data_IF_145822380788
#
_entry.id   IF_145822380788
#
_cell.length_a   1.000
_cell.length_b   1.000
_cell.length_c   1.000
_cell.angle_alpha   90.00
_cell.angle_beta   90.00
_cell.angle_gamma   90.00
#
_symmetry.space_group_name_H-M   'P 1'
#
loop_
_entity.id
_entity.type
_entity.pdbx_description
1 polymer ?
#
# COMPACT_ATOMS: atom_id res chain seq x y z
N UNK A 1 -28.67 17.00 -56.42
CA UNK A 1 -28.40 18.02 -55.48
C UNK A 1 -27.47 18.46 -54.99
N UNK A 2 -26.96 19.31 -56.23
CA UNK A 2 -26.08 20.19 -55.31
C UNK A 2 -26.30 21.33 -53.99
N UNK A 3 -25.66 21.12 -52.96
CA UNK A 3 -25.49 21.77 -52.08
C UNK A 3 -25.66 23.62 -52.25
N UNK A 4 -26.32 24.17 -52.33
CA UNK A 4 -25.79 25.73 -52.23
C UNK A 4 -24.84 26.26 -51.47
N UNK A 5 -23.87 26.65 -51.79
CA UNK A 5 -22.69 26.97 -51.30
C UNK A 5 -23.52 27.84 -49.99
N UNK A 6 -22.79 27.48 -48.44
CA UNK A 6 -23.10 28.26 -47.36
C UNK A 6 -22.57 29.62 -47.53
N UNK A 7 -23.17 30.74 -46.75
CA UNK A 7 -22.75 31.68 -46.67
C UNK A 7 -21.74 31.88 -45.37
N UNK A 8 -20.79 33.02 -45.62
CA UNK A 8 -20.28 32.85 -44.09
C UNK A 8 -21.01 33.18 -42.99
N UNK A 9 -21.60 33.69 -42.81
CA UNK A 9 -22.49 33.99 -41.72
C UNK A 9 -23.26 32.63 -41.15
N UNK A 10 -23.92 31.49 -42.16
CA UNK A 10 -24.03 30.63 -41.87
C UNK A 10 -23.03 29.46 -40.78
N UNK A 11 -22.07 29.56 -41.80
CA UNK A 11 -20.72 28.84 -41.16
C UNK A 11 -20.29 29.53 -39.82
N UNK A 12 -20.13 30.59 -39.81
CA UNK A 12 -19.62 30.98 -38.26
C UNK A 12 -20.69 30.90 -37.13
N UNK A 13 -21.89 30.91 -37.58
CA UNK A 13 -23.05 30.78 -36.76
C UNK A 13 -22.89 28.85 -36.62
N UNK A 14 -22.75 28.34 -37.07
CA UNK A 14 -22.06 27.00 -37.29
C UNK A 14 -20.75 26.69 -36.27
N UNK A 15 -20.00 27.15 -36.57
CA UNK A 15 -18.50 26.98 -35.58
C UNK A 15 -19.00 27.34 -34.42
N UNK A 16 -20.16 28.16 -33.65
CA UNK A 16 -20.17 29.17 -32.77
C UNK A 16 -20.92 27.86 -31.80
N UNK A 17 -22.26 27.40 -32.57
CA UNK A 17 -23.05 26.82 -31.98
C UNK A 17 -22.00 25.01 -31.92
N UNK A 18 -21.18 24.88 -32.61
CA UNK A 18 -20.30 23.43 -32.40
C UNK A 18 -19.13 23.80 -31.03
N UNK A 19 -18.71 25.14 -30.77
CA UNK A 19 -17.89 25.10 -30.11
C UNK A 19 -18.30 25.68 -28.90
N UNK A 20 -19.69 25.77 -28.65
CA UNK A 20 -20.83 25.89 -27.57
C UNK A 20 -21.01 24.43 -26.91
N UNK A 21 -21.09 23.71 -28.16
CA UNK A 21 -21.58 22.53 -27.99
C UNK A 21 -20.47 21.67 -27.21
N UNK A 22 -19.37 21.80 -27.74
CA UNK A 22 -18.05 20.91 -26.84
C UNK A 22 -17.76 21.52 -25.82
N UNK A 23 -18.33 22.39 -25.41
CA UNK A 23 -17.54 23.29 -23.85
C UNK A 23 -19.12 22.89 -23.04
N UNK A 24 -20.04 22.94 -23.45
CA UNK A 24 -21.65 22.34 -22.85
C UNK A 24 -20.72 20.90 -22.56
N UNK A 25 -20.71 19.57 -23.19
CA UNK A 25 -19.83 18.61 -23.08
C UNK A 25 -19.00 18.13 -21.83
N UNK A 26 -17.66 19.03 -22.30
CA UNK A 26 -16.74 19.18 -21.51
C UNK A 26 -17.15 19.38 -19.60
N UNK A 27 -18.09 20.35 -19.78
CA UNK A 27 -19.39 20.89 -18.68
C UNK A 27 -19.70 19.95 -18.07
N UNK A 28 -20.25 18.84 -18.95
CA UNK A 28 -21.74 17.87 -18.16
C UNK A 28 -20.62 16.85 -17.76
N UNK A 29 -19.34 16.56 -18.68
CA UNK A 29 -18.59 15.55 -18.11
C UNK A 29 -17.64 15.70 -16.40
N UNK A 30 -17.14 17.16 -16.87
CA UNK A 30 -16.88 16.94 -15.09
C UNK A 30 -17.55 17.50 -14.14
N UNK A 31 -19.16 17.67 -14.51
CA UNK A 31 -20.34 17.66 -13.27
C UNK A 31 -20.36 16.35 -12.97
N UNK A 32 -20.38 15.79 -13.64
CA UNK A 32 -20.86 14.07 -13.39
C UNK A 32 -19.52 13.73 -12.83
N UNK A 33 -18.24 13.80 -13.60
CA UNK A 33 -17.18 13.40 -12.76
C UNK A 33 -17.44 14.41 -10.86
N UNK A 34 -17.81 15.04 -10.70
CA UNK A 34 -17.66 15.69 -9.48
C UNK A 34 -18.72 15.36 -8.59
N UNK A 35 -19.76 14.88 -9.68
CA UNK A 35 -20.96 14.39 -8.66
C UNK A 35 -20.93 13.04 -8.06
N UNK A 36 -20.18 11.94 -8.96
CA UNK A 36 -19.36 10.75 -8.89
C UNK A 36 -19.06 10.88 -7.23
N UNK A 37 -17.63 11.38 -7.60
CA UNK A 37 -16.73 12.01 -6.28
C UNK A 37 -17.35 12.56 -5.57
N UNK A 38 -18.40 13.07 -4.98
CA UNK A 38 -19.00 13.57 -4.09
C UNK A 38 -19.76 12.24 -3.45
N UNK A 39 -20.60 11.68 -4.28
CA UNK A 39 -21.31 10.58 -3.73
C UNK A 39 -20.13 9.59 -2.79
N UNK A 40 -19.35 9.43 -3.15
CA UNK A 40 -17.94 8.34 -2.76
C UNK A 40 -17.54 8.95 -1.58
N UNK A 41 -17.15 10.59 -1.74
CA UNK A 41 -17.37 10.70 -0.05
C UNK A 41 -17.87 11.13 0.96
N UNK A 42 -19.19 11.59 0.41
CA UNK A 42 -20.08 11.13 1.50
C UNK A 42 -20.65 10.08 1.91
N UNK A 43 -20.71 8.83 1.50
CA UNK A 43 -20.21 7.58 1.43
C UNK A 43 -19.33 7.21 2.58
N UNK A 44 -18.11 7.42 2.62
CA UNK A 44 -17.09 7.64 3.00
C UNK A 44 -17.29 8.32 4.53
N UNK A 45 -18.07 9.50 4.59
CA UNK A 45 -17.80 10.24 5.57
C UNK A 45 -19.16 9.44 6.51
N UNK A 46 -19.99 8.92 5.99
CA UNK A 46 -20.79 8.67 6.70
C UNK A 46 -20.58 7.10 7.58
N UNK A 47 -19.77 6.22 6.76
CA UNK A 47 -19.01 5.21 7.51
C UNK A 47 -18.53 5.29 8.70
N UNK A 48 -17.25 6.11 8.10
CA UNK A 48 -16.47 6.37 8.81
C UNK A 48 -17.16 7.34 10.24
N UNK A 49 -18.19 8.04 10.68
CA UNK A 49 -19.67 8.76 11.68
C UNK A 49 -20.21 7.53 12.07
N UNK A 50 -20.52 6.44 11.44
CA UNK A 50 -20.73 5.23 11.93
C UNK A 50 -19.29 4.72 13.00
N UNK A 51 -18.33 3.92 12.29
CA UNK A 51 -17.31 3.84 13.44
C UNK A 51 -16.65 4.50 14.02
N UNK A 52 -16.57 5.94 14.23
CA UNK A 52 -16.49 6.84 15.36
C UNK A 52 -17.42 6.86 16.40
N UNK A 53 -18.78 6.51 16.50
CA UNK A 53 -19.56 6.76 17.23
C UNK A 53 -19.25 5.11 18.03
N UNK A 54 -19.74 3.70 17.19
CA UNK A 54 -18.86 2.35 17.80
C UNK A 54 -18.37 2.96 18.82
N UNK A 55 -16.42 3.34 18.34
CA UNK A 55 -15.77 3.32 19.43
C UNK A 55 -16.12 4.45 20.71
N UNK A 56 -16.78 5.49 20.31
CA UNK A 56 -16.85 6.41 21.69
C UNK A 56 -18.08 5.50 22.33
N UNK A 57 -18.99 4.23 21.67
CA UNK A 57 -19.50 3.67 22.67
C UNK A 57 -18.80 2.90 23.73
N UNK A 58 -17.91 1.65 22.51
CA UNK A 58 -16.72 1.32 23.17
C UNK A 58 -16.26 1.95 24.26
N UNK A 59 -15.48 3.05 24.77
CA UNK A 59 -14.62 3.68 25.37
C UNK A 59 -15.60 3.95 26.47
N UNK A 60 -16.94 4.33 26.58
CA UNK A 60 -17.80 4.62 27.32
C UNK A 60 -18.27 2.97 27.79
N UNK A 61 -18.40 2.08 27.25
CA UNK A 61 -18.98 0.59 28.03
C UNK A 61 -17.11 0.46 28.64
N UNK A 62 -16.63 0.47 28.47
CA UNK A 62 -14.60 0.09 28.92
C UNK A 62 -14.87 1.33 30.37
N UNK A 63 -15.25 2.18 30.04
CA UNK A 63 -14.77 3.65 31.63
C UNK A 63 -16.23 2.86 32.15
N UNK A 64 -17.11 2.59 31.85
CA UNK A 64 -18.16 1.57 32.72
C UNK A 64 -17.65 0.53 33.47
N UNK A 65 -17.28 -0.39 32.51
CA UNK A 65 -16.74 -1.59 33.70
C UNK A 65 -15.86 -1.40 34.48
N UNK A 66 -14.74 -0.41 34.11
CA UNK A 66 -13.36 0.33 34.50
C UNK A 66 -13.76 0.52 35.99
N UNK A 67 -15.29 1.50 35.84
CA UNK A 67 -15.47 2.27 37.50
C UNK A 67 -16.21 1.10 38.13
N UNK A 68 -17.11 0.60 37.50
CA UNK A 68 -17.56 -1.08 38.59
C UNK A 68 -16.39 -1.73 39.33
N UNK A 69 -14.74 -2.20 38.57
CA UNK A 69 -13.98 -2.77 38.85
C UNK A 69 -13.53 -2.03 40.12
N UNK A 70 -13.11 -0.36 39.82
CA UNK A 70 -12.34 0.58 40.66
C UNK A 70 -13.29 0.89 41.78
N UNK A 71 -14.56 0.72 42.02
CA UNK A 71 -15.55 0.75 43.02
C UNK A 71 -15.53 -0.55 43.87
N UNK A 72 -15.15 -1.68 43.20
CA UNK A 72 -15.16 -3.11 43.99
C UNK A 72 -13.59 -2.93 44.60
N UNK A 73 -12.98 -2.39 43.89
CA UNK A 73 -11.61 -2.95 44.44
C UNK A 73 -11.26 -1.78 45.73
N UNK A 74 -12.49 -0.57 45.72
CA UNK A 74 -12.31 0.51 47.15
C UNK A 74 -12.68 0.05 48.09
N UNK A 75 -14.34 -0.45 47.64
CA UNK A 75 -14.88 -0.96 48.88
C UNK A 75 -14.41 -2.30 49.76
N UNK A 76 -13.87 -3.45 48.77
CA UNK A 76 -13.15 -4.47 49.38
C UNK A 76 -11.64 -4.82 49.47
N UNK A 77 -10.82 -3.77 48.31
CA UNK A 77 -9.40 -4.25 48.36
C UNK A 77 -8.33 -3.42 49.84
N UNK A 78 -8.86 -2.11 49.80
CA UNK A 78 -7.75 -1.51 50.72
C UNK A 78 -7.87 -1.93 52.23
N UNK A 79 -8.45 -2.72 52.67
CA UNK A 79 -8.26 -3.23 53.98
C UNK A 79 -8.51 -5.17 53.94
N UNK A 80 -7.62 -5.23 53.21
CA UNK A 80 -7.65 -6.98 53.06
C UNK A 80 -6.17 -7.36 53.46
N UNK A 81 -6.15 -8.30 54.61
CA UNK A 81 -4.78 -8.54 54.20
C UNK A 81 -3.81 -9.10 53.38
N UNK A 82 -2.91 -8.97 52.77
CA UNK A 82 -2.09 -9.76 51.40
C UNK A 82 -2.52 -8.79 50.21
N UNK A 83 -3.20 -7.89 50.07
CA UNK A 83 -3.07 -6.99 48.64
C UNK A 83 -1.98 -6.39 48.26
N UNK A 84 -1.33 -6.04 49.68
CA UNK A 84 0.06 -5.07 49.22
C UNK A 84 1.01 -6.18 48.77
N UNK A 85 0.99 -7.04 49.37
CA UNK A 85 1.57 -8.51 48.58
C UNK A 85 1.24 -9.18 47.28
N UNK A 86 0.21 -9.04 47.13
CA UNK A 86 0.32 -9.29 45.84
C UNK A 86 0.13 -8.59 44.69
N UNK A 87 0.22 -7.18 45.24
CA UNK A 87 0.31 -6.13 44.19
C UNK A 87 1.71 -5.85 43.68
N UNK A 88 2.87 -6.43 44.95
CA UNK A 88 4.14 -6.37 45.15
C UNK A 88 4.35 -7.68 44.20
N UNK A 89 4.12 -8.44 44.89
CA UNK A 89 4.57 -10.01 43.37
C UNK A 89 4.06 -9.37 42.19
N UNK A 90 2.80 -8.67 41.73
CA UNK A 90 2.70 -8.66 40.49
C UNK A 90 3.69 -7.43 40.21
N UNK A 91 3.95 -6.54 40.37
CA UNK A 91 5.48 -5.91 39.83
C UNK A 91 6.51 -6.34 39.93
N UNK A 92 6.70 -7.10 40.73
CA UNK A 92 8.17 -8.54 40.68
C UNK A 92 7.75 -9.23 39.50
N UNK A 93 6.70 -9.76 39.17
CA UNK A 93 6.50 -10.94 37.98
C UNK A 93 6.56 -9.82 36.67
N UNK A 94 6.01 -8.98 36.51
CA UNK A 94 6.07 -7.60 35.07
C UNK A 94 7.59 -7.55 35.17
N UNK A 95 8.30 -6.90 36.23
CA UNK A 95 9.73 -6.63 35.88
C UNK A 95 10.59 -7.84 35.31
N UNK A 96 10.05 -9.22 35.72
CA UNK A 96 10.94 -10.37 35.71
C UNK A 96 10.31 -10.61 34.11
N UNK A 97 9.14 -10.56 33.47
CA UNK A 97 8.84 -10.67 32.35
C UNK A 97 9.46 -9.97 31.29
N UNK A 98 9.23 -8.47 31.37
CA UNK A 98 10.26 -7.54 30.64
C UNK A 98 11.84 -7.59 30.37
N UNK A 99 12.24 -8.36 31.77
CA UNK A 99 13.39 -9.17 31.91
C UNK A 99 14.30 -9.51 30.49
N UNK A 100 12.78 -10.59 31.03
CA UNK A 100 13.14 -11.70 29.61
C UNK A 100 12.81 -11.54 28.36
N UNK A 101 12.02 -10.56 27.84
CA UNK A 101 11.97 -10.36 26.64
C UNK A 101 13.34 -9.42 26.25
N UNK A 102 13.39 -8.69 27.01
CA UNK A 102 15.20 -7.83 26.65
C UNK A 102 16.17 -8.93 26.72
N UNK A 103 16.26 -10.08 27.21
CA UNK A 103 17.16 -10.79 26.87
C UNK A 103 16.99 -11.66 26.01
N UNK A 104 15.65 -12.01 25.38
CA UNK A 104 15.54 -12.39 24.52
C UNK A 104 15.84 -11.83 23.20
N UNK A 105 15.77 -10.61 23.25
CA UNK A 105 15.76 -9.58 21.75
C UNK A 105 17.80 -9.62 21.52
N UNK A 106 18.06 -9.57 22.87
CA UNK A 106 19.64 -9.51 23.24
C UNK A 106 20.29 -10.44 22.65
N UNK A 107 19.78 -11.86 22.50
CA UNK A 107 20.26 -13.50 22.16
C UNK A 107 19.46 -13.24 20.61
N UNK A 108 18.81 -12.39 20.32
CA UNK A 108 18.25 -12.49 18.58
C UNK A 108 16.95 -13.84 18.18
N UNK A 109 16.43 -14.00 19.75
CA UNK A 109 15.19 -14.70 20.09
C UNK A 109 13.85 -13.72 19.90
N UNK A 110 13.70 -12.72 20.47
CA UNK A 110 12.50 -11.99 20.09
C UNK A 110 13.29 -10.55 19.27
N UNK A 111 11.60 -10.22 19.04
CA UNK A 111 11.77 -9.44 17.69
C UNK A 111 11.60 -7.93 18.32
N UNK A 112 12.58 -6.90 17.91
CA UNK A 112 12.91 -5.72 19.05
C UNK A 112 11.72 -4.35 19.25
N UNK A 113 10.79 -4.59 17.76
CA UNK A 113 9.45 -4.20 17.99
C UNK A 113 8.54 -4.47 19.02
N UNK A 114 8.17 -5.73 18.63
CA UNK A 114 7.07 -6.10 19.22
C UNK A 114 6.97 -6.98 20.77
N UNK A 115 8.17 -7.62 20.87
CA UNK A 115 8.83 -8.34 22.17
C UNK A 115 8.28 -9.05 22.07
N UNK A 116 7.62 -9.86 20.62
CA UNK A 116 7.24 -11.22 20.78
C UNK A 116 8.80 -12.30 20.67
N UNK A 117 8.62 -13.56 20.84
CA UNK A 117 9.22 -14.27 20.23
C UNK A 117 9.30 -14.77 19.10
N UNK A 118 10.45 -15.09 18.00
CA UNK A 118 10.33 -15.28 16.36
C UNK A 118 10.14 -16.68 16.08
N UNK A 119 8.92 -16.81 15.43
CA UNK A 119 8.32 -18.18 14.86
C UNK A 119 9.22 -18.25 13.70
N UNK A 120 8.74 -19.33 12.69
CA UNK A 120 9.52 -19.95 11.96
C UNK A 120 8.81 -19.11 10.62
N UNK A 121 7.60 -18.35 10.91
CA UNK A 121 7.27 -17.41 9.69
C UNK A 121 7.23 -16.17 10.15
N UNK A 122 7.79 -15.57 11.39
CA UNK A 122 8.47 -14.34 12.19
C UNK A 122 9.92 -13.59 11.74
N UNK A 123 10.46 -14.56 11.85
CA UNK A 123 12.27 -14.20 11.84
C UNK A 123 12.38 -13.78 10.77
N UNK A 124 12.72 -12.70 10.60
CA UNK A 124 13.24 -12.02 9.42
C UNK A 124 14.53 -13.01 8.77
N UNK A 125 14.28 -13.51 7.78
CA UNK A 125 15.36 -14.06 7.02
C UNK A 125 16.76 -13.48 6.72
N UNK A 126 16.93 -11.88 7.06
CA UNK A 126 17.53 -10.68 6.49
C UNK A 126 17.23 -9.56 7.03
N UNK A 127 18.39 -8.80 7.60
CA UNK A 127 18.50 -7.75 8.34
C UNK A 127 18.92 -6.66 7.21
N UNK A 128 18.83 -5.78 6.59
CA UNK A 128 18.64 -4.70 5.64
C UNK A 128 18.57 -3.43 6.64
N UNK A 129 19.96 -3.36 7.69
CA UNK A 129 20.31 -2.13 8.40
C UNK A 129 21.43 -1.92 8.00
N UNK A 130 21.82 0.04 7.92
CA UNK A 130 22.67 0.39 7.21
C UNK A 130 24.20 -0.03 7.43
N UNK A 131 24.98 -0.42 6.26
CA UNK A 131 26.29 -0.61 6.18
C UNK A 131 25.91 -2.34 5.89
N UNK A 132 24.81 -3.20 5.94
CA UNK A 132 24.53 -4.50 5.36
C UNK A 132 25.56 -4.50 4.31
N UNK A 133 25.68 -6.00 3.92
CA UNK A 133 26.44 -6.30 2.68
C UNK A 133 25.45 -6.31 1.36
N UNK A 134 25.60 -6.00 0.55
CA UNK A 134 24.78 -5.71 -0.61
C UNK A 134 24.36 -7.04 -1.06
N UNK A 135 22.96 -7.01 -1.59
CA UNK A 135 22.19 -7.97 -1.84
C UNK A 135 23.05 -9.33 -2.98
N UNK A 136 23.35 -10.10 -2.81
CA UNK A 136 24.04 -11.20 -4.39
C UNK A 136 22.81 -11.39 -5.09
N UNK A 137 23.58 -11.84 -6.19
CA UNK A 137 22.22 -12.61 -7.31
C UNK A 137 22.23 -13.81 -6.67
N UNK A 138 23.37 -14.56 -6.39
CA UNK A 138 22.72 -15.83 -5.60
C UNK A 138 21.66 -16.15 -4.38
N UNK A 139 21.99 -15.36 -3.29
CA UNK A 139 20.87 -15.10 -2.64
C UNK A 139 19.57 -14.81 -2.66
N UNK A 140 19.51 -14.04 -3.93
CA UNK A 140 18.12 -13.62 -4.46
C UNK A 140 17.41 -14.39 -5.20
N UNK A 141 18.10 -15.90 -6.07
CA UNK A 141 18.02 -16.98 -6.34
C UNK A 141 17.88 -17.75 -5.41
N UNK A 142 17.91 -18.07 -4.24
CA UNK A 142 17.62 -18.58 -3.06
C UNK A 142 16.28 -18.24 -2.38
N UNK A 143 16.19 -17.32 -2.52
CA UNK A 143 15.18 -16.59 -1.81
C UNK A 143 14.00 -16.58 -2.68
N UNK A 144 14.14 -16.33 -4.43
CA UNK A 144 13.28 -16.43 -5.23
C UNK A 144 13.52 -17.59 -6.26
N UNK A 145 13.12 -18.78 -6.26
CA UNK A 145 13.84 -20.06 -7.18
C UNK A 145 12.74 -19.63 -8.11
N UNK A 146 12.01 -18.94 -8.24
CA UNK A 146 10.89 -18.76 -9.18
C UNK A 146 11.25 -17.49 -10.41
N UNK A 147 12.07 -16.46 -9.60
CA UNK A 147 12.51 -15.67 -10.48
C UNK A 147 13.57 -15.85 -10.99
N UNK A 148 14.43 -16.73 -10.74
CA UNK A 148 15.35 -17.62 -11.23
C UNK A 148 15.53 -17.77 -12.31
N UNK A 149 14.81 -17.11 -13.43
CA UNK A 149 14.91 -17.39 -14.68
C UNK A 149 16.05 -17.89 -15.64
N UNK A 150 16.30 -18.02 -16.96
CA UNK A 150 17.52 -18.43 -17.38
C UNK A 150 18.05 -16.93 -17.91
N UNK A 151 19.33 -17.03 -17.43
CA UNK A 151 20.11 -16.08 -17.80
C UNK A 151 20.26 -15.77 -19.40
N UNK A 152 19.30 -14.54 -19.99
CA UNK A 152 19.41 -14.42 -21.33
C UNK A 152 20.45 -13.52 -21.32
N UNK A 153 21.43 -14.39 -22.29
CA UNK A 153 22.18 -13.68 -22.52
C UNK A 153 22.12 -12.60 -23.50
N UNK A 154 21.74 -11.24 -23.08
CA UNK A 154 21.84 -9.88 -23.85
C UNK A 154 22.56 -9.31 -24.86
N UNK A 155 23.60 -9.95 -24.44
CA UNK A 155 24.66 -9.83 -25.86
C UNK A 155 24.37 -10.57 -27.22
N UNK A 156 24.11 -11.71 -27.09
CA UNK A 156 23.29 -12.74 -28.17
C UNK A 156 21.97 -11.89 -29.07
N UNK A 157 21.20 -11.26 -28.00
CA UNK A 157 19.93 -10.88 -28.75
C UNK A 157 20.19 -9.49 -29.40
N UNK A 158 21.46 -9.06 -28.84
CA UNK A 158 21.72 -7.55 -30.15
C UNK A 158 22.60 -8.01 -31.26
N UNK A 159 23.32 -9.03 -31.19
CA UNK A 159 23.96 -9.32 -33.02
C UNK A 159 22.90 -9.94 -33.76
N UNK A 160 22.02 -10.47 -32.69
CA UNK A 160 21.01 -11.09 -33.80
C UNK A 160 19.78 -9.79 -34.62
N UNK A 161 19.59 -9.07 -33.65
CA UNK A 161 18.86 -7.97 -34.58
C UNK A 161 19.72 -7.15 -35.28
N UNK A 162 20.89 -6.96 -35.05
CA UNK A 162 21.92 -6.19 -36.14
C UNK A 162 22.00 -7.01 -37.43
N UNK A 163 22.46 -8.25 -37.56
CA UNK A 163 22.23 -9.53 -38.75
C UNK A 163 21.14 -9.07 -39.16
N UNK A 164 20.09 -9.28 -39.04
CA UNK A 164 18.73 -9.00 -39.50
C UNK A 164 18.25 -8.02 -40.11
N UNK A 165 18.51 -6.88 -39.36
CA UNK A 165 18.55 -5.51 -39.77
C UNK A 165 19.53 -5.34 -41.31
N UNK A 166 20.88 -5.66 -40.90
CA UNK A 166 22.02 -5.70 -42.38
C UNK A 166 21.53 -6.70 -43.57
N UNK A 167 20.51 -7.88 -43.06
CA UNK A 167 19.73 -8.66 -44.05
C UNK A 167 18.82 -7.79 -45.08
N UNK A 168 17.95 -7.37 -44.37
CA UNK A 168 17.07 -6.45 -44.77
C UNK A 168 17.29 -5.45 -45.45
N UNK A 169 18.40 -4.41 -45.13
CA UNK A 169 19.34 -3.63 -45.86
C UNK A 169 20.01 -3.77 -47.27
N UNK A 170 20.37 -4.55 -47.03
CA UNK A 170 20.94 -5.29 -48.11
C UNK A 170 20.44 -6.32 -49.25
N UNK A 171 19.19 -6.72 -49.17
CA UNK A 171 17.98 -7.24 -49.77
C UNK A 171 17.32 -5.80 -50.46
N UNK A 172 17.23 -4.81 -49.76
CA UNK A 172 16.71 -3.41 -50.47
C UNK A 172 17.34 -2.96 -51.03
N UNK A 173 18.46 -2.69 -50.58
CA UNK A 173 19.81 -2.29 -51.83
C UNK A 173 19.49 -2.73 -53.02
N UNK A 174 19.75 -4.13 -53.14
CA UNK A 174 19.73 -4.96 -54.61
C UNK A 174 18.77 -5.11 -55.26
N UNK A 175 17.25 -4.72 -54.74
CA UNK A 175 16.63 -4.22 -55.13
C UNK A 175 16.43 -3.45 -56.01
N UNK A 176 17.09 -2.14 -55.19
CA UNK A 176 16.84 -0.46 -55.57
C UNK A 176 18.47 -0.90 -56.45
N UNK A 177 19.14 -1.64 -56.60
CA UNK A 177 19.97 -0.91 -57.66
C UNK A 177 20.38 -1.99 -58.71
N UNK A 178 18.80 -3.11 -59.21
CA UNK A 178 18.51 -3.31 -60.20
C UNK A 178 19.21 -4.49 -60.62
N UNK A 179 19.56 -5.60 -60.30
CA UNK A 179 19.81 -6.52 -60.95
C UNK A 179 18.25 -7.42 -61.46
#
# INVERSE_FOLDING_TARGET
MSKKPMTREELLAQLETLDNSTEVAKLTATVSRLTGENASLLSQRSELERQLKSERDALQAIRDALGKVEVSNRTFGANRPGYAETNEAAARSSRMAMASVQHGIKNGTHDPSTGLPFTADTKPQRVLTAGAPKVTNAELASFFPSLSGPEVDVTVTADTMLDSELGELKSALDIASGS
#
